data_IF_294044215325
#
_entry.id   IF_294044215325
#
_cell.length_a   1.000
_cell.length_b   1.000
_cell.length_c   1.000
_cell.angle_alpha   90.00
_cell.angle_beta   90.00
_cell.angle_gamma   90.00
#
_symmetry.space_group_name_H-M   'P 1'
#
loop_
_entity.id
_entity.type
_entity.pdbx_description
1 polymer ?
#
# COMPACT_ATOMS: atom_id res chain seq x y z
N UNK A 1 13.68 12.27 4.27
CA UNK A 1 13.10 12.19 6.03
C UNK A 1 14.34 11.73 6.35
N UNK A 2 15.30 12.24 7.25
CA UNK A 2 16.04 11.63 8.29
C UNK A 2 15.99 10.68 9.32
N UNK A 3 15.94 9.26 9.00
CA UNK A 3 15.94 8.30 10.11
C UNK A 3 17.15 8.29 11.12
N UNK A 4 16.32 9.12 12.38
CA UNK A 4 17.28 9.38 13.35
C UNK A 4 18.27 7.96 13.62
N UNK A 5 20.06 8.06 13.43
CA UNK A 5 20.66 7.27 13.16
C UNK A 5 20.60 6.32 14.38
N UNK A 6 20.96 5.32 14.42
CA UNK A 6 21.47 4.78 15.52
C UNK A 6 21.88 5.52 16.68
N UNK A 7 22.81 6.72 16.43
CA UNK A 7 23.43 7.56 17.20
C UNK A 7 22.46 8.46 17.66
N UNK A 8 21.35 8.92 17.41
CA UNK A 8 20.32 9.38 18.18
C UNK A 8 19.18 9.09 18.80
N UNK A 9 19.05 7.71 18.41
CA UNK A 9 18.04 6.73 19.56
C UNK A 9 18.17 5.54 20.31
N UNK A 10 19.38 5.20 19.74
CA UNK A 10 19.59 3.56 19.98
C UNK A 10 20.91 3.77 20.90
N UNK A 11 21.67 4.80 21.21
CA UNK A 11 22.40 4.87 21.63
C UNK A 11 22.31 6.07 22.94
N UNK A 12 21.27 6.32 23.14
CA UNK A 12 20.68 7.15 24.14
C UNK A 12 20.00 5.75 25.07
N UNK A 13 19.25 5.43 24.77
CA UNK A 13 18.25 4.15 24.56
C UNK A 13 19.28 3.05 25.59
N UNK A 14 20.27 3.05 25.35
CA UNK A 14 21.00 1.82 25.49
C UNK A 14 21.70 2.61 27.03
N UNK A 15 22.25 3.27 26.72
CA UNK A 15 23.27 4.74 28.04
C UNK A 15 22.34 4.64 29.38
N UNK A 16 20.84 4.99 28.97
CA UNK A 16 19.50 5.06 30.17
C UNK A 16 19.10 4.05 30.88
N UNK A 17 19.44 2.84 29.80
CA UNK A 17 18.48 1.69 30.15
C UNK A 17 19.40 0.96 31.59
N UNK A 18 19.67 0.87 32.93
CA UNK A 18 20.54 0.45 33.56
C UNK A 18 21.03 -1.14 33.33
N UNK A 19 19.85 -2.38 32.76
CA UNK A 19 20.23 -3.29 32.80
C UNK A 19 20.99 -3.78 31.37
N UNK A 20 21.25 -2.73 30.64
CA UNK A 20 22.03 -3.11 29.38
C UNK A 20 23.40 -2.31 29.30
N UNK A 21 24.03 -1.42 30.27
CA UNK A 21 24.75 -0.47 30.30
C UNK A 21 26.40 -1.66 30.75
N UNK A 22 27.20 -1.51 30.12
CA UNK A 22 27.85 -2.11 30.08
C UNK A 22 28.55 -3.79 29.03
N UNK A 23 26.82 -4.08 28.81
CA UNK A 23 26.74 -5.01 27.67
C UNK A 23 27.55 -4.85 26.16
N UNK A 24 27.12 -3.23 25.59
CA UNK A 24 27.63 -3.21 24.64
C UNK A 24 28.98 -2.53 24.32
N UNK A 25 30.24 -2.56 23.77
CA UNK A 25 31.63 -1.58 23.71
C UNK A 25 31.21 -0.10 23.69
N UNK A 26 31.91 0.51 24.38
CA UNK A 26 31.43 1.72 24.81
C UNK A 26 31.85 2.36 23.68
N UNK A 27 31.37 3.83 23.24
CA UNK A 27 31.48 4.56 22.10
C UNK A 27 32.96 4.83 21.66
N UNK A 28 33.88 4.71 23.34
CA UNK A 28 35.22 5.33 22.75
C UNK A 28 35.83 3.94 22.85
N UNK A 29 35.84 2.38 22.48
CA UNK A 29 36.65 1.59 22.16
C UNK A 29 37.18 1.53 21.39
N UNK A 30 38.63 1.65 20.70
CA UNK A 30 39.11 1.57 19.25
C UNK A 30 39.16 -0.06 18.73
N UNK A 31 37.39 -0.24 18.89
CA UNK A 31 37.42 -1.63 18.53
C UNK A 31 36.80 -1.00 17.14
N UNK A 32 37.28 -2.01 15.63
CA UNK A 32 36.88 -1.11 14.67
C UNK A 32 35.50 -2.30 13.85
N UNK A 33 35.09 -3.35 14.95
CA UNK A 33 33.77 -4.35 14.82
C UNK A 33 33.06 -3.38 15.39
N UNK A 34 32.86 -2.29 16.20
CA UNK A 34 31.52 -1.77 16.65
C UNK A 34 31.09 -0.60 15.62
N UNK A 35 30.83 -0.68 14.64
CA UNK A 35 30.13 0.79 13.60
C UNK A 35 28.59 0.94 14.07
N UNK A 36 28.36 2.05 12.98
CA UNK A 36 27.19 2.75 13.50
C UNK A 36 25.66 2.36 13.37
N UNK A 37 25.89 1.50 12.48
CA UNK A 37 24.98 0.17 11.85
C UNK A 37 25.38 -1.20 11.90
N UNK A 38 26.10 -1.34 12.69
CA UNK A 38 26.63 -2.95 13.43
C UNK A 38 27.11 -2.83 14.90
N UNK A 39 26.43 -3.25 15.72
CA UNK A 39 26.30 -3.31 17.19
C UNK A 39 27.25 -5.06 17.70
N UNK A 40 28.28 -5.24 18.02
CA UNK A 40 28.63 -6.69 18.50
C UNK A 40 28.09 -6.33 20.19
N UNK A 41 27.33 -7.42 20.97
CA UNK A 41 27.42 -7.25 22.37
C UNK A 41 27.80 -8.89 22.53
N UNK A 42 27.51 -9.08 24.06
CA UNK A 42 28.02 -10.60 24.65
C UNK A 42 26.29 -11.56 24.05
N UNK A 43 27.14 -12.69 23.08
CA UNK A 43 25.98 -13.33 22.59
C UNK A 43 24.75 -12.87 21.36
N UNK A 44 25.64 -11.98 20.63
CA UNK A 44 25.16 -11.59 19.15
C UNK A 44 25.55 -10.24 18.79
N UNK A 45 24.83 -9.92 17.77
CA UNK A 45 25.12 -8.52 16.88
C UNK A 45 23.52 -7.90 16.41
N UNK A 46 23.55 -6.94 16.55
CA UNK A 46 22.52 -5.91 15.99
C UNK A 46 23.25 -5.29 14.37
N UNK A 47 22.26 -5.76 13.63
CA UNK A 47 22.65 -4.91 12.30
C UNK A 47 21.86 -4.28 11.46
N UNK A 48 21.96 -2.77 11.43
CA UNK A 48 20.97 -1.85 10.25
C UNK A 48 21.42 -2.04 9.19
N UNK A 49 20.08 -2.65 8.39
CA UNK A 49 20.12 -2.69 6.83
C UNK A 49 19.03 -1.41 5.99
N UNK A 50 19.54 -0.93 5.03
CA UNK A 50 18.46 -0.16 4.31
C UNK A 50 17.85 -1.02 3.28
N UNK A 51 16.66 -0.87 3.46
CA UNK A 51 15.84 -1.86 2.15
C UNK A 51 16.57 -1.79 0.62
N UNK A 52 17.31 -0.74 0.31
CA UNK A 52 17.33 -1.02 -1.10
C UNK A 52 18.89 -1.28 -0.81
N UNK A 53 19.68 -1.70 0.42
CA UNK A 53 20.83 -2.35 -0.35
C UNK A 53 20.95 -4.00 0.29
N UNK A 54 20.93 -4.72 -1.11
CA UNK A 54 20.85 -6.19 -1.66
C UNK A 54 21.70 -7.04 -0.80
N UNK A 55 22.52 -6.49 -1.52
CA UNK A 55 24.31 -6.81 -0.29
C UNK A 55 24.30 -6.92 1.01
N UNK A 56 24.02 -5.69 1.72
CA UNK A 56 23.41 -6.31 3.16
C UNK A 56 22.38 -6.56 3.80
N UNK A 57 21.52 -7.11 2.52
CA UNK A 57 20.12 -8.12 3.41
C UNK A 57 20.75 -9.85 2.79
N UNK A 58 21.42 -9.44 1.91
CA UNK A 58 21.90 -11.26 1.26
C UNK A 58 23.05 -11.75 2.37
N UNK A 59 24.09 -10.93 3.30
CA UNK A 59 25.14 -11.26 3.82
C UNK A 59 25.12 -12.11 4.86
N UNK A 60 24.22 -11.94 5.28
CA UNK A 60 24.42 -12.69 7.10
C UNK A 60 23.05 -13.89 7.34
N UNK A 61 23.47 -14.80 7.91
CA UNK A 61 22.40 -15.24 8.85
C UNK A 61 21.55 -14.69 9.88
N UNK A 62 20.26 -14.52 9.88
CA UNK A 62 19.58 -13.49 11.10
C UNK A 62 18.57 -14.51 11.80
N UNK A 63 18.94 -14.67 13.14
CA UNK A 63 17.46 -15.05 13.67
C UNK A 63 16.64 -14.37 14.36
N UNK A 64 16.39 -13.13 14.15
CA UNK A 64 15.40 -12.08 14.64
C UNK A 64 15.59 -10.94 13.29
N UNK A 65 14.48 -10.90 12.96
CA UNK A 65 14.43 -9.82 11.41
C UNK A 65 13.06 -9.20 11.60
N UNK A 66 13.94 -7.74 11.69
CA UNK A 66 12.73 -7.01 12.09
C UNK A 66 12.76 -6.18 10.75
N UNK A 67 11.54 -6.18 10.16
CA UNK A 67 11.26 -4.82 9.37
C UNK A 67 10.41 -3.86 9.55
N UNK A 68 11.11 -2.77 9.59
CA UNK A 68 10.01 -1.26 9.82
C UNK A 68 9.87 -0.93 8.62
N UNK A 69 8.33 -0.22 8.66
CA UNK A 69 8.35 0.81 7.33
C UNK A 69 7.96 0.10 6.54
N UNK A 70 7.44 -1.64 6.63
CA UNK A 70 7.79 -2.55 5.08
C UNK A 70 6.93 -1.67 3.88
N UNK A 71 5.88 -1.00 3.85
CA UNK A 71 5.33 -0.47 2.90
C UNK A 71 5.97 0.61 1.58
N UNK A 72 6.83 1.09 2.68
CA UNK A 72 7.71 2.13 1.70
C UNK A 72 9.15 1.57 1.27
N UNK A 73 9.17 0.11 0.99
CA UNK A 73 10.48 -0.78 0.84
C UNK A 73 10.16 -0.52 -0.88
N UNK A 74 11.54 -0.21 -1.34
CA UNK A 74 11.18 -0.48 -3.06
C UNK A 74 10.42 -1.55 -3.64
N UNK A 75 9.79 -1.50 -4.69
CA UNK A 75 9.54 -2.84 -5.37
C UNK A 75 10.72 -4.23 -5.42
N UNK A 76 11.72 -3.64 -5.34
CA UNK A 76 13.07 -4.00 -5.39
C UNK A 76 14.46 -3.74 -4.95
N UNK A 77 15.17 -4.52 -4.19
CA UNK A 77 16.06 -4.16 -3.47
C UNK A 77 17.46 -4.25 -4.73
N UNK A 78 17.82 -2.73 -5.16
CA UNK A 78 18.03 -3.11 -6.52
C UNK A 78 17.37 -3.77 -7.55
N UNK A 79 18.88 -4.87 -8.35
CA UNK A 79 17.64 -5.89 -8.80
C UNK A 79 17.83 -7.30 -8.47
N UNK A 80 17.63 -7.44 -7.31
CA UNK A 80 17.94 -8.58 -6.41
C UNK A 80 16.66 -9.04 -6.00
N UNK A 81 15.20 -8.46 -6.50
CA UNK A 81 14.03 -8.37 -6.14
C UNK A 81 13.23 -8.19 -4.52
N UNK A 82 12.43 -8.48 -4.09
CA UNK A 82 11.57 -8.00 -3.49
C UNK A 82 12.66 -7.91 -1.71
N UNK A 83 13.00 -6.82 -0.93
CA UNK A 83 14.06 -7.11 -0.24
C UNK A 83 13.22 -7.48 1.49
N UNK A 84 12.04 -7.96 1.32
CA UNK A 84 11.61 -8.77 2.72
C UNK A 84 11.94 -10.64 2.23
N UNK A 85 11.75 -10.80 1.03
CA UNK A 85 12.03 -12.08 0.59
C UNK A 85 13.35 -12.22 0.64
N UNK A 86 14.53 -11.31 0.31
CA UNK A 86 15.79 -11.51 0.51
C UNK A 86 16.21 -11.83 2.04
N UNK A 87 15.65 -10.82 2.79
CA UNK A 87 16.31 -11.09 4.49
C UNK A 87 15.73 -12.02 5.00
N UNK A 88 14.42 -12.47 4.42
CA UNK A 88 13.60 -13.96 4.97
C UNK A 88 14.53 -15.09 4.98
N UNK A 89 14.72 -15.10 4.06
CA UNK A 89 15.94 -16.57 3.24
C UNK A 89 17.61 -16.52 4.60
N UNK A 90 17.26 -15.39 4.69
CA UNK A 90 18.76 -15.77 5.69
C UNK A 90 17.97 -15.91 7.02
N UNK A 91 17.27 -16.05 7.24
CA UNK A 91 16.33 -16.72 8.66
C UNK A 91 16.22 -17.98 9.09
N UNK A 92 16.36 -18.64 7.75
CA UNK A 92 16.30 -20.16 7.17
C UNK A 92 17.01 -20.93 8.40
N UNK A 93 18.39 -20.93 8.80
CA UNK A 93 19.33 -21.68 9.71
C UNK A 93 18.77 -21.85 10.98
N UNK A 94 17.66 -21.41 11.42
CA UNK A 94 17.37 -21.12 12.60
C UNK A 94 16.48 -21.69 13.01
N UNK A 95 15.70 -22.80 13.51
CA UNK A 95 14.18 -23.22 14.02
C UNK A 95 13.94 -22.29 14.94
N UNK A 96 14.29 -21.24 15.42
CA UNK A 96 13.81 -20.51 16.75
C UNK A 96 13.44 -18.85 16.38
N UNK A 97 13.95 -18.90 14.38
CA UNK A 97 13.65 -17.40 14.07
C UNK A 97 12.47 -16.55 14.25
N UNK A 98 12.72 -15.36 14.57
CA UNK A 98 11.20 -14.93 14.32
C UNK A 98 11.69 -13.20 13.59
N UNK A 99 10.04 -13.09 13.08
CA UNK A 99 10.35 -12.21 11.79
C UNK A 99 8.82 -11.48 12.16
N UNK A 100 9.91 -9.97 12.05
CA UNK A 100 8.28 -8.88 12.44
C UNK A 100 8.78 -7.71 11.26
N UNK A 101 7.23 -8.11 10.46
CA UNK A 101 6.92 -7.04 9.71
C UNK A 101 5.64 -5.99 10.52
N UNK A 102 6.41 -4.12 10.66
CA UNK A 102 6.17 -3.32 11.17
C UNK A 102 5.55 -2.34 10.36
N UNK A 103 4.07 -1.75 9.76
CA UNK A 103 3.94 -0.50 8.39
C UNK A 103 2.60 0.31 9.07
N UNK A 104 2.61 1.26 8.50
CA UNK A 104 1.12 1.89 8.28
C UNK A 104 0.83 1.33 6.65
N UNK A 105 -0.12 0.94 6.25
CA UNK A 105 -0.82 0.10 5.04
C UNK A 105 -1.19 1.62 4.15
N UNK A 106 -0.99 1.23 2.98
CA UNK A 106 -1.14 1.99 1.58
C UNK A 106 -2.23 2.14 1.10
N UNK A 107 -2.29 1.80 0.00
CA UNK A 107 -3.38 1.41 -1.08
C UNK A 107 -3.40 -0.22 -1.07
N UNK A 108 -5.02 -0.30 -1.23
CA UNK A 108 -5.17 -1.54 -1.11
C UNK A 108 -5.02 -2.61 -2.39
N UNK A 109 -4.19 -4.08 -2.53
CA UNK A 109 -4.11 -4.64 -3.10
C UNK A 109 -2.41 -4.02 -3.66
N UNK A 110 -1.52 -3.25 -3.02
CA UNK A 110 -0.33 -2.36 -3.11
C UNK A 110 0.64 -2.85 -1.85
N UNK A 111 -0.16 -2.55 -1.16
CA UNK A 111 0.47 -2.79 0.07
C UNK A 111 1.04 -4.14 1.10
N UNK A 112 2.11 -3.83 1.70
CA UNK A 112 2.66 -5.55 2.00
C UNK A 112 2.38 -5.30 3.37
N UNK A 113 1.84 -4.79 4.11
CA UNK A 113 1.53 -4.74 5.03
C UNK A 113 -0.05 -5.50 5.55
N UNK A 114 -0.96 -4.99 4.53
CA UNK A 114 -2.05 -5.34 4.12
C UNK A 114 -1.71 -6.98 4.02
N UNK A 115 -1.24 -7.12 2.41
CA UNK A 115 -1.08 -8.65 2.58
C UNK A 115 -0.74 -9.58 3.80
N UNK A 116 0.31 -8.68 4.44
CA UNK A 116 0.56 -9.57 5.64
C UNK A 116 -0.54 -9.93 6.54
N UNK A 117 -1.55 -8.70 6.89
CA UNK A 117 -2.64 -8.65 7.62
C UNK A 117 -3.67 -9.74 7.46
N UNK A 118 -3.57 -9.93 5.83
CA UNK A 118 -4.44 -10.86 5.14
C UNK A 118 -4.35 -12.29 5.32
N UNK A 119 -3.33 -12.46 5.61
CA UNK A 119 -3.00 -13.56 5.76
C UNK A 119 -2.37 -14.02 7.47
N UNK A 120 -2.61 -13.07 8.33
CA UNK A 120 -2.53 -13.50 9.45
C UNK A 120 -3.91 -13.76 10.46
N UNK A 121 -3.82 -14.40 11.45
CA UNK A 121 -4.86 -14.52 12.47
C UNK A 121 -5.49 -13.27 12.86
N UNK A 122 -5.33 -12.00 12.48
CA UNK A 122 -6.09 -10.34 12.51
C UNK A 122 -6.43 -10.21 14.12
N UNK A 123 -5.60 -9.99 14.56
CA UNK A 123 -5.89 -9.26 16.12
C UNK A 123 -5.98 -8.13 15.96
N UNK A 124 -7.35 -7.72 16.73
CA UNK A 124 -7.71 -6.16 17.37
C UNK A 124 -7.49 -6.22 18.50
N UNK A 125 -7.64 -5.01 19.18
CA UNK A 125 -7.31 -4.83 20.78
C UNK A 125 -8.91 -4.10 20.90
N UNK A 126 -9.56 -4.95 21.59
CA UNK A 126 -10.92 -4.78 22.04
C UNK A 126 -10.76 -4.24 23.38
N UNK A 127 -11.32 -3.05 23.35
CA UNK A 127 -11.73 -2.03 25.03
C UNK A 127 -13.22 -2.25 25.61
N UNK A 128 -12.98 -2.88 27.17
CA UNK A 128 -14.36 -2.45 27.37
C UNK A 128 -15.20 -1.21 27.87
N UNK A 129 -16.33 -1.20 27.29
CA UNK A 129 -16.50 0.20 27.96
C UNK A 129 -17.19 0.31 29.43
N UNK A 130 -16.78 1.67 29.48
CA UNK A 130 -17.04 1.83 30.84
C UNK A 130 -18.13 2.21 31.31
N UNK A 131 -18.98 1.85 31.18
CA UNK A 131 -20.75 2.56 30.85
C UNK A 131 -20.97 1.13 31.13
N UNK A 132 -21.03 -0.18 29.97
CA UNK A 132 -21.84 -1.02 29.60
C UNK A 132 -20.98 -2.21 30.11
N UNK A 133 -19.69 -2.30 30.32
CA UNK A 133 -18.69 -3.43 30.21
C UNK A 133 -18.45 -4.49 28.95
N UNK A 134 -19.17 -4.09 28.23
CA UNK A 134 -19.07 -4.59 26.71
C UNK A 134 -17.44 -4.37 25.65
N UNK A 135 -17.18 -5.51 25.46
CA UNK A 135 -15.99 -5.00 24.62
C UNK A 135 -16.19 -4.42 23.02
N UNK A 136 -15.83 -3.78 22.43
CA UNK A 136 -15.34 -3.48 21.12
C UNK A 136 -14.29 -2.72 20.74
N UNK A 137 -13.96 -2.39 19.16
CA UNK A 137 -13.02 -2.33 18.44
C UNK A 137 -13.22 -0.84 18.39
N UNK A 138 -12.09 0.39 18.83
CA UNK A 138 -12.48 1.80 18.57
C UNK A 138 -12.31 1.64 16.86
N UNK A 139 -13.35 2.27 16.55
CA UNK A 139 -13.58 2.84 15.38
C UNK A 139 -13.45 4.40 15.26
N UNK A 140 -13.37 4.88 13.59
CA UNK A 140 -13.51 6.17 13.44
C UNK A 140 -14.97 6.41 13.41
N UNK A 141 -16.42 5.45 12.98
CA UNK A 141 -17.38 6.29 12.74
C UNK A 141 -18.09 6.56 13.96
N UNK A 142 -17.50 6.00 15.14
CA UNK A 142 -17.86 6.26 16.61
C UNK A 142 -17.23 7.60 17.41
N UNK A 143 -16.59 8.27 16.39
CA UNK A 143 -16.08 9.01 16.45
C UNK A 143 -16.81 10.47 16.58
N UNK A 144 -17.71 11.60 17.48
CA UNK A 144 -18.70 12.13 16.94
C UNK A 144 -18.07 13.67 17.99
N UNK A 145 -18.56 14.51 17.04
CA UNK A 145 -18.55 15.80 17.66
C UNK A 145 -19.84 16.57 17.24
N UNK A 146 -19.79 17.82 17.77
CA UNK A 146 -21.05 18.55 17.39
C UNK A 146 -20.76 19.80 16.23
N UNK A 147 -22.07 19.98 15.49
CA UNK A 147 -22.07 21.42 14.57
C UNK A 147 -22.63 22.43 15.07
N UNK A 148 -22.47 23.58 14.97
CA UNK A 148 -23.08 24.86 15.26
C UNK A 148 -23.69 25.46 13.76
N UNK A 149 -25.01 25.47 14.07
CA UNK A 149 -26.38 25.96 12.85
C UNK A 149 -26.50 24.70 12.14
N UNK A 150 -27.90 24.66 11.63
CA UNK A 150 -28.50 23.62 10.81
C UNK A 150 -28.10 24.22 9.04
N UNK A 151 -28.02 23.06 8.26
CA UNK A 151 -27.99 22.63 6.89
C UNK A 151 -26.59 23.05 6.20
N UNK A 152 -26.25 23.60 4.98
CA UNK A 152 -25.06 24.61 4.61
C UNK A 152 -23.85 25.37 5.15
N UNK A 153 -24.71 25.33 6.06
CA UNK A 153 -24.06 26.98 6.99
C UNK A 153 -23.40 25.80 8.38
N UNK A 154 -23.94 24.87 8.49
CA UNK A 154 -23.20 24.02 9.67
C UNK A 154 -21.63 23.89 9.88
N UNK A 155 -21.13 24.92 11.07
CA UNK A 155 -19.57 24.29 11.58
C UNK A 155 -19.29 23.58 12.12
N UNK A 156 -18.35 22.85 11.93
CA UNK A 156 -17.71 21.96 13.15
C UNK A 156 -17.50 22.54 14.07
N UNK A 157 -17.90 21.79 15.70
CA UNK A 157 -16.85 22.14 16.82
C UNK A 157 -15.95 21.00 17.32
N UNK A 158 -14.53 20.84 16.86
CA UNK A 158 -13.76 19.85 16.96
C UNK A 158 -13.65 20.03 18.46
N UNK A 159 -14.25 20.64 19.19
CA UNK A 159 -13.49 20.75 20.75
C UNK A 159 -14.65 19.76 21.73
N UNK A 160 -16.04 19.66 20.45
CA UNK A 160 -16.91 18.74 21.48
C UNK A 160 -16.81 17.43 21.19
N UNK A 161 -15.60 17.04 20.47
CA UNK A 161 -15.10 15.47 20.14
C UNK A 161 -15.10 14.54 21.22
N UNK A 162 -16.15 13.17 20.79
CA UNK A 162 -16.11 12.39 22.21
C UNK A 162 -16.22 10.97 20.85
N UNK A 163 -15.82 9.83 21.84
CA UNK A 163 -16.03 8.65 21.69
C UNK A 163 -17.52 8.21 21.81
N UNK A 164 -18.58 7.30 20.70
CA UNK A 164 -19.74 7.02 21.09
C UNK A 164 -19.63 5.14 21.36
N UNK A 165 -19.85 5.01 22.30
CA UNK A 165 -19.93 3.04 21.95
C UNK A 165 -20.61 2.59 21.51
N UNK A 166 -20.38 1.53 20.83
CA UNK A 166 -21.83 1.44 19.79
C UNK A 166 -22.52 0.24 20.18
N UNK A 167 -22.42 -0.35 21.76
CA UNK A 167 -23.74 -1.37 22.40
C UNK A 167 -24.42 -0.34 22.83
N UNK A 168 -24.32 0.28 24.35
CA UNK A 168 -24.85 1.48 25.30
C UNK A 168 -25.39 2.82 24.54
N UNK A 169 -24.51 3.54 23.80
CA UNK A 169 -24.60 5.14 23.11
C UNK A 169 -24.10 5.77 24.29
N UNK A 170 -23.07 4.82 25.34
CA UNK A 170 -22.40 5.48 26.24
C UNK A 170 -21.44 6.39 25.77
N UNK A 171 -21.30 8.02 25.88
CA UNK A 171 -20.05 9.23 25.78
C UNK A 171 -18.94 8.82 26.32
N UNK A 172 -17.86 8.61 25.62
CA UNK A 172 -16.58 9.28 26.58
C UNK A 172 -15.65 10.43 26.05
N UNK A 173 -15.00 11.28 27.10
CA UNK A 173 -14.08 11.77 26.87
C UNK A 173 -12.43 11.15 27.00
N UNK A 174 -11.62 12.50 26.55
CA UNK A 174 -10.69 11.48 26.20
C UNK A 174 -10.03 10.67 27.64
N UNK A 175 -10.19 11.59 28.79
CA UNK A 175 -9.60 10.72 29.94
C UNK A 175 -10.54 9.17 30.03
N UNK A 176 -11.91 9.07 29.86
CA UNK A 176 -12.38 7.83 30.05
C UNK A 176 -12.19 7.31 28.68
N UNK A 177 -12.06 7.21 27.62
CA UNK A 177 -11.19 6.80 26.80
C UNK A 177 -9.86 5.65 27.02
N UNK A 178 -8.74 6.86 27.63
CA UNK A 178 -7.40 6.23 27.90
C UNK A 178 -7.51 5.26 29.21
N UNK A 179 -8.52 5.58 29.88
CA UNK A 179 -8.68 4.38 31.30
C UNK A 179 -9.10 3.49 30.84
N UNK A 180 -10.54 3.39 29.65
CA UNK A 180 -10.62 2.16 28.98
C UNK A 180 -9.86 1.32 28.30
N UNK A 181 -8.99 1.89 27.41
CA UNK A 181 -8.26 1.14 26.60
C UNK A 181 -6.96 0.62 27.42
N UNK A 182 -6.40 1.21 28.73
CA UNK A 182 -5.63 0.15 29.63
C UNK A 182 -6.45 -1.21 30.19
N UNK A 183 -7.55 -1.40 29.63
CA UNK A 183 -8.21 -2.62 30.05
C UNK A 183 -8.30 -3.28 29.12
N UNK A 184 -8.14 -3.00 28.40
CA UNK A 184 -8.15 -3.65 26.60
C UNK A 184 -7.39 -5.02 26.53
N UNK A 185 -7.77 -6.21 25.63
CA UNK A 185 -7.09 -6.94 25.42
C UNK A 185 -7.88 -7.71 23.68
N UNK A 186 -6.37 -8.25 23.25
CA UNK A 186 -6.14 -8.70 21.91
C UNK A 186 -6.74 -9.73 21.61
N UNK A 187 -7.61 -9.84 20.55
CA UNK A 187 -8.27 -10.99 20.11
C UNK A 187 -8.42 -11.58 18.82
N UNK A 188 -8.13 -12.28 18.38
CA UNK A 188 -8.06 -12.46 17.38
C UNK A 188 -9.04 -13.02 16.64
N UNK A 189 -9.58 -12.78 15.27
CA UNK A 189 -10.54 -12.60 14.29
C UNK A 189 -10.61 -13.85 13.80
N UNK A 190 -9.25 -14.44 13.14
CA UNK A 190 -9.50 -15.32 12.56
C UNK A 190 -8.57 -16.82 13.32
N UNK A 191 -8.35 -18.25 12.65
CA UNK A 191 -7.66 -19.11 13.64
C UNK A 191 -6.26 -18.92 13.51
N UNK A 192 -5.41 -19.36 14.41
CA UNK A 192 -3.83 -19.05 14.45
C UNK A 192 -3.43 -19.54 13.49
N UNK A 193 -3.16 -19.28 11.87
CA UNK A 193 -2.07 -20.01 11.14
C UNK A 193 -0.75 -19.73 10.88
N UNK A 194 0.23 -19.71 12.10
CA UNK A 194 2.00 -19.45 11.55
C UNK A 194 1.60 -18.19 12.19
N UNK A 195 1.38 -16.79 11.53
CA UNK A 195 1.26 -15.51 11.58
C UNK A 195 0.10 -14.66 12.45
N UNK A 196 0.92 -14.17 13.55
CA UNK A 196 0.11 -13.25 14.63
C UNK A 196 -0.21 -11.73 13.91
N UNK A 197 -1.43 -11.32 13.81
CA UNK A 197 -1.39 -10.16 12.77
C UNK A 197 -1.73 -9.37 14.38
N UNK A 198 -1.31 -7.83 13.68
CA UNK A 198 -2.06 -6.77 15.05
C UNK A 198 -2.02 -5.50 14.12
N UNK A 199 -3.57 -4.93 14.79
CA UNK A 199 -4.10 -3.50 14.15
C UNK A 199 -3.92 -2.90 15.11
N UNK A 200 -3.45 -1.61 15.51
CA UNK A 200 -3.91 -0.55 15.95
C UNK A 200 -3.98 0.86 15.43
N UNK A 201 -5.23 1.42 15.48
CA UNK A 201 -5.17 3.25 14.77
C UNK A 201 -4.49 3.76 16.77
N UNK A 202 -5.06 5.04 15.69
CA UNK A 202 -4.31 6.64 16.30
C UNK A 202 -5.31 6.78 18.00
N UNK A 203 -6.69 6.20 17.47
CA UNK A 203 -7.82 6.29 18.80
C UNK A 203 -7.30 5.81 19.97
N UNK A 204 -6.65 4.53 19.49
CA UNK A 204 -6.00 4.24 21.05
C UNK A 204 -5.25 5.06 22.07
N UNK A 205 -4.34 6.03 21.11
CA UNK A 205 -3.41 6.53 21.90
C UNK A 205 -3.66 7.44 22.85
N UNK A 206 -2.82 7.54 23.59
CA UNK A 206 -3.26 8.44 24.80
C UNK A 206 -2.58 9.67 24.86
N UNK A 207 -1.64 9.94 23.87
CA UNK A 207 -1.35 11.12 23.46
C UNK A 207 -2.00 12.37 22.22
N UNK A 208 -2.89 11.62 22.00
CA UNK A 208 -3.10 11.92 20.60
C UNK A 208 -5.12 12.26 21.29
N UNK A 209 -5.35 13.78 21.45
CA UNK A 209 -7.13 14.12 21.98
C UNK A 209 -7.85 13.66 20.38
N UNK A 210 -8.73 13.17 21.02
CA UNK A 210 -9.94 12.94 19.99
C UNK A 210 -10.42 14.84 18.70
N UNK A 211 -10.14 16.10 19.92
CA UNK A 211 -10.11 17.13 19.01
C UNK A 211 -9.30 17.29 18.14
N UNK A 212 -7.86 16.61 18.38
CA UNK A 212 -6.66 17.03 17.10
C UNK A 212 -7.31 16.27 15.87
N UNK A 213 -7.64 15.19 16.47
CA UNK A 213 -8.13 13.84 15.12
C UNK A 213 -9.13 14.48 14.27
N UNK A 214 -10.37 15.02 15.07
CA UNK A 214 -11.59 15.63 13.90
C UNK A 214 -10.28 16.55 13.37
N UNK A 215 -10.09 18.08 13.84
CA UNK A 215 -9.34 18.67 13.24
C UNK A 215 -8.80 18.51 11.92
N UNK A 216 -7.67 17.63 12.40
CA UNK A 216 -7.23 16.75 10.66
C UNK A 216 -7.81 16.56 9.83
N UNK A 217 -8.87 15.67 10.26
CA UNK A 217 -10.08 15.00 9.50
C UNK A 217 -10.85 16.11 8.97
N UNK A 218 -11.46 17.06 9.03
CA UNK A 218 -11.59 18.04 8.50
C UNK A 218 -10.34 18.95 7.55
N UNK A 219 -9.23 19.41 8.18
CA UNK A 219 -8.45 19.76 7.06
C UNK A 219 -8.15 18.74 6.07
N UNK A 220 -7.82 17.48 6.13
CA UNK A 220 -7.89 16.94 4.94
C UNK A 220 -8.64 16.71 4.37
N UNK A 221 -10.38 16.81 4.68
CA UNK A 221 -11.39 16.86 3.87
C UNK A 221 -11.57 18.12 3.07
N UNK A 222 -10.80 19.24 3.14
CA UNK A 222 -10.86 20.18 2.77
C UNK A 222 -9.62 20.35 1.76
N UNK A 223 -8.61 19.45 1.83
CA UNK A 223 -7.41 19.95 1.20
C UNK A 223 -7.63 18.87 0.42
N UNK A 224 -8.48 17.93 -0.02
CA UNK A 224 -9.00 16.96 -0.77
C UNK A 224 -8.60 15.65 -0.60
N UNK A 225 -8.85 14.93 -1.81
CA UNK A 225 -8.87 13.19 -1.45
C UNK A 225 -7.43 12.62 -1.16
N UNK A 226 -5.88 13.40 -1.61
CA UNK A 226 -4.52 12.46 -1.48
C UNK A 226 -4.47 13.13 0.12
N UNK A 227 -5.16 13.95 0.91
CA UNK A 227 -5.32 14.71 2.26
C UNK A 227 -5.90 13.53 3.00
N UNK A 228 -7.07 13.18 2.79
CA UNK A 228 -8.09 12.19 3.35
C UNK A 228 -7.18 10.60 3.08
N UNK A 229 -6.76 10.24 2.21
CA UNK A 229 -5.68 9.08 1.89
C UNK A 229 -4.67 9.29 2.75
N UNK A 230 -4.07 10.41 3.27
CA UNK A 230 -2.89 10.25 4.46
C UNK A 230 -3.51 10.07 5.98
N UNK A 231 -5.02 10.54 6.02
CA UNK A 231 -5.19 10.62 7.22
C UNK A 231 -5.49 9.10 7.45
N UNK A 232 -6.61 8.55 6.84
CA UNK A 232 -7.12 6.94 6.95
C UNK A 232 -5.72 6.27 6.98
N UNK A 233 -4.61 6.19 5.80
CA UNK A 233 -3.36 5.18 6.25
C UNK A 233 -2.38 5.55 7.37
N UNK A 234 -2.40 6.98 7.63
CA UNK A 234 -1.46 6.72 9.06
C UNK A 234 -2.12 7.14 10.83
N UNK A 235 -3.40 7.81 10.53
CA UNK A 235 -4.01 7.82 11.95
C UNK A 235 -4.82 6.56 12.09
N UNK A 236 -5.98 5.99 10.90
CA UNK A 236 -6.63 4.66 11.29
C UNK A 236 -5.92 3.43 10.68
N UNK A 237 -4.65 3.90 10.40
CA UNK A 237 -3.93 2.46 9.95
C UNK A 237 -4.77 1.62 8.77
N UNK A 238 -5.45 2.02 8.13
CA UNK A 238 -6.43 1.26 6.93
C UNK A 238 -5.76 1.72 6.04
N UNK A 239 -5.79 0.28 5.18
CA UNK A 239 -5.72 0.82 3.81
C UNK A 239 -6.52 1.76 2.42
N UNK A 240 -6.25 2.24 1.69
CA UNK A 240 -7.00 3.57 1.14
C UNK A 240 -7.20 2.37 -0.11
N UNK A 241 -8.65 3.25 -0.32
CA UNK A 241 -9.08 2.18 -1.89
C UNK A 241 -9.18 3.29 -2.57
N UNK A 242 -8.69 3.23 -3.45
CA UNK A 242 -8.73 4.73 -4.85
C UNK A 242 -10.09 3.95 -5.26
N UNK A 243 -10.96 5.07 -5.03
CA UNK A 243 -12.23 4.94 -6.17
C UNK A 243 -11.93 5.34 -7.77
N UNK A 244 -11.31 4.79 -8.31
CA UNK A 244 -11.62 4.37 -9.77
C UNK A 244 -13.04 5.11 -10.28
N UNK A 245 -12.40 6.34 -11.13
CA UNK A 245 -13.97 6.96 -11.89
C UNK A 245 -14.28 5.91 -12.54
N UNK A 246 -14.34 4.39 -12.41
CA UNK A 246 -15.30 3.55 -13.11
C UNK A 246 -16.97 4.44 -13.24
N UNK A 247 -17.30 4.76 -14.03
CA UNK A 247 -18.32 5.14 -14.07
C UNK A 247 -19.59 4.19 -13.43
N UNK A 248 -20.87 4.31 -12.83
CA UNK A 248 -21.74 3.32 -12.78
C UNK A 248 -21.78 2.09 -13.99
N UNK A 249 -21.69 0.90 -13.90
CA UNK A 249 -22.21 0.01 -14.86
C UNK A 249 -23.53 0.27 -15.42
N UNK A 250 -23.95 0.86 -14.66
CA UNK A 250 -25.36 0.81 -15.15
C UNK A 250 -25.97 1.89 -16.04
N UNK A 251 -24.75 2.80 -15.75
CA UNK A 251 -24.65 3.76 -17.06
C UNK A 251 -24.42 3.60 -18.37
N UNK A 252 -23.30 2.85 -18.19
CA UNK A 252 -22.74 2.55 -19.56
C UNK A 252 -23.13 1.23 -19.89
N UNK A 253 -24.07 0.23 -19.24
CA UNK A 253 -24.84 -0.81 -19.52
C UNK A 253 -26.48 -0.34 -20.50
N UNK A 254 -26.64 1.17 -20.23
CA UNK A 254 -28.30 1.77 -20.21
C UNK A 254 -27.72 2.60 -21.86
N UNK A 255 -26.40 2.80 -22.06
CA UNK A 255 -26.19 3.47 -23.20
C UNK A 255 -25.81 2.14 -24.48
N UNK A 256 -25.74 1.22 -24.04
CA UNK A 256 -26.08 0.60 -25.14
C UNK A 256 -26.80 0.81 -26.68
N UNK A 257 -26.25 0.64 -27.85
CA UNK A 257 -27.61 0.48 -28.65
C UNK A 257 -27.34 -0.69 -29.80
N UNK A 258 -28.45 -0.91 -29.82
CA UNK A 258 -29.21 -1.70 -30.65
C UNK A 258 -28.77 -2.21 -31.95
N UNK A 259 -27.71 -2.73 -32.17
CA UNK A 259 -27.24 -2.74 -33.33
C UNK A 259 -27.20 -4.08 -33.78
N UNK A 260 -28.12 -5.08 -34.94
CA UNK A 260 -27.92 -6.13 -35.45
C UNK A 260 -26.54 -6.76 -35.60
N UNK A 261 -26.03 -7.99 -35.47
CA UNK A 261 -24.75 -8.40 -35.28
C UNK A 261 -24.77 -8.31 -37.32
N UNK A 262 -23.28 -8.05 -36.91
CA UNK A 262 -22.31 -8.42 -38.48
C UNK A 262 -22.81 -6.70 -39.11
N UNK A 263 -23.38 -6.23 -38.67
CA UNK A 263 -23.66 -4.81 -39.02
C UNK A 263 -22.68 -4.05 -38.62
N UNK A 264 -22.04 -3.14 -39.33
CA UNK A 264 -21.58 -1.47 -38.94
C UNK A 264 -22.52 -0.51 -39.17
N UNK A 265 -22.70 0.72 -38.21
CA UNK A 265 -23.79 1.78 -38.26
C UNK A 265 -22.94 3.01 -39.28
N UNK A 266 -23.76 3.60 -40.16
CA UNK A 266 -23.48 4.55 -41.32
C UNK A 266 -22.74 5.51 -40.82
N UNK A 267 -22.02 5.87 -41.04
CA UNK A 267 -20.89 6.35 -40.60
C UNK A 267 -19.51 6.09 -39.36
N UNK A 268 -19.46 5.20 -39.40
CA UNK A 268 -18.54 4.37 -39.09
C UNK A 268 -17.44 3.61 -40.35
N UNK A 269 -16.01 4.40 -39.88
CA UNK A 269 -15.32 4.13 -41.10
C UNK A 269 -14.43 2.66 -40.67
N UNK A 270 -14.28 2.49 -39.35
CA UNK A 270 -13.54 1.45 -38.92
C UNK A 270 -14.39 0.59 -37.90
N UNK A 271 -14.55 -0.65 -37.57
CA UNK A 271 -14.66 -1.18 -36.47
C UNK A 271 -14.05 -1.50 -35.44
N UNK A 272 -13.64 -1.33 -34.69
CA UNK A 272 -12.55 -2.02 -33.52
C UNK A 272 -13.23 -2.47 -32.54
N UNK A 273 -12.73 -3.34 -32.34
CA UNK A 273 -13.11 -4.61 -30.91
C UNK A 273 -11.89 -4.79 -29.80
N UNK A 274 -12.21 -4.35 -28.59
CA UNK A 274 -11.44 -4.78 -27.56
C UNK A 274 -11.98 -6.12 -27.14
N UNK A 275 -10.81 -6.96 -26.33
CA UNK A 275 -11.35 -8.38 -26.24
C UNK A 275 -10.84 -8.51 -24.89
N UNK A 276 -12.09 -8.67 -23.54
CA UNK A 276 -11.01 -8.96 -22.24
C UNK A 276 -10.82 -10.84 -22.23
N UNK A 277 -9.54 -11.16 -22.01
CA UNK A 277 -9.26 -12.46 -22.09
C UNK A 277 -9.41 -12.80 -20.59
N UNK A 278 -10.28 -13.45 -20.45
CA UNK A 278 -10.04 -13.89 -18.70
C UNK A 278 -9.75 -15.62 -18.94
N UNK A 279 -9.88 -16.03 -17.94
CA UNK A 279 -9.31 -17.43 -17.77
C UNK A 279 -9.99 -18.52 -18.50
N UNK A 280 -11.20 -18.61 -18.18
CA UNK A 280 -12.38 -18.98 -18.97
C UNK A 280 -13.13 -18.75 -20.18
N UNK A 281 -12.75 -17.49 -20.63
CA UNK A 281 -13.59 -16.88 -21.47
C UNK A 281 -13.17 -15.41 -22.43
N UNK A 282 -13.63 -15.20 -23.59
CA UNK A 282 -13.17 -13.87 -23.99
C UNK A 282 -14.57 -12.95 -23.77
N UNK A 283 -14.49 -11.57 -23.41
CA UNK A 283 -15.86 -10.98 -23.37
C UNK A 283 -15.33 -9.92 -24.31
N UNK A 284 -16.03 -9.69 -25.42
CA UNK A 284 -15.78 -8.30 -26.59
C UNK A 284 -16.48 -6.86 -25.59
N UNK A 285 -15.74 -5.79 -25.92
CA UNK A 285 -16.12 -4.80 -25.82
C UNK A 285 -15.87 -3.64 -27.32
N UNK A 286 -16.69 -2.77 -27.59
CA UNK A 286 -16.52 -2.34 -29.03
C UNK A 286 -16.17 -0.77 -28.50
N UNK A 287 -15.42 0.18 -29.07
CA UNK A 287 -15.43 1.31 -28.73
C UNK A 287 -16.01 2.16 -30.04
N UNK A 288 -16.95 3.22 -29.46
CA UNK A 288 -17.86 4.03 -30.42
C UNK A 288 -17.43 5.20 -30.56
N UNK A 289 -16.99 5.87 -31.88
CA UNK A 289 -16.49 6.52 -32.28
C UNK A 289 -17.21 8.31 -31.90
N UNK A 290 -16.82 9.60 -31.45
CA UNK A 290 -17.34 10.91 -31.04
C UNK A 290 -18.11 11.13 -32.07
N UNK A 291 -19.78 11.95 -31.76
CA UNK A 291 -20.22 12.56 -32.55
C UNK A 291 -19.72 14.11 -32.58
N UNK A 292 -20.46 14.92 -34.21
CA UNK A 292 -20.26 15.99 -34.13
C UNK A 292 -20.67 16.78 -33.12
N UNK A 293 -19.79 17.66 -32.06
CA UNK A 293 -20.48 18.63 -31.23
C UNK A 293 -19.74 17.93 -29.41
N UNK A 294 -18.95 16.79 -29.78
CA UNK A 294 -19.04 16.44 -28.77
C UNK A 294 -17.45 16.75 -28.34
N UNK A 295 -17.08 17.05 -27.29
CA UNK A 295 -15.71 17.58 -26.56
C UNK A 295 -15.33 16.83 -25.63
N UNK A 296 -14.15 15.81 -26.22
CA UNK A 296 -13.32 15.11 -25.14
C UNK A 296 -12.23 15.87 -24.28
N UNK A 297 -12.09 15.84 -22.73
CA UNK A 297 -11.27 16.08 -21.72
C UNK A 297 -10.50 15.24 -22.04
N UNK A 298 -8.98 16.72 -22.26
CA UNK A 298 -8.19 15.28 -22.55
C UNK A 298 -6.96 14.86 -21.61
N UNK A 299 -7.41 13.87 -20.86
CA UNK A 299 -6.18 13.06 -19.95
C UNK A 299 -4.51 13.89 -20.60
N UNK A 300 -3.65 14.54 -20.02
CA UNK A 300 -2.64 14.54 -20.17
C UNK A 300 -1.47 13.43 -19.62
N UNK A 301 -1.05 12.11 -20.72
CA UNK A 301 -0.57 11.27 -20.08
C UNK A 301 0.99 11.85 -19.87
N UNK A 302 1.39 12.11 -19.34
CA UNK A 302 3.43 12.52 -18.90
C UNK A 302 3.69 11.81 -19.83
N UNK A 303 4.24 12.17 -21.25
CA UNK A 303 4.96 11.71 -22.37
C UNK A 303 6.59 12.35 -22.27
N UNK A 304 7.03 11.76 -22.56
CA UNK A 304 7.59 10.80 -22.81
C UNK A 304 7.18 9.51 -21.49
N UNK A 305 6.15 8.55 -21.79
CA UNK A 305 5.84 7.48 -20.52
C UNK A 305 6.78 6.31 -21.11
N UNK A 306 7.75 6.22 -20.18
CA UNK A 306 8.70 4.62 -20.61
C UNK A 306 8.66 3.35 -21.31
N UNK A 307 7.01 3.07 -20.95
CA UNK A 307 6.69 2.27 -20.83
C UNK A 307 5.77 2.25 -22.66
N UNK A 308 5.80 3.34 -23.18
CA UNK A 308 5.02 3.65 -24.17
C UNK A 308 5.56 3.08 -25.37
N UNK A 309 7.01 2.75 -25.81
CA UNK A 309 7.74 2.39 -26.69
C UNK A 309 7.50 1.20 -26.48
N UNK A 310 7.72 0.05 -25.90
CA UNK A 310 7.39 -1.90 -25.48
C UNK A 310 5.92 -1.80 -25.28
N UNK A 311 5.09 -0.98 -25.44
CA UNK A 311 3.53 -1.13 -25.42
C UNK A 311 2.52 -1.32 -27.19
N UNK A 312 3.61 -0.04 -27.98
CA UNK A 312 3.57 0.37 -29.24
C UNK A 312 4.52 -1.34 -30.11
N UNK A 313 5.58 -1.47 -29.98
CA UNK A 313 6.07 -2.68 -30.15
C UNK A 313 5.45 -4.09 -29.95
N UNK A 314 4.98 -3.80 -28.69
CA UNK A 314 4.06 -5.38 -28.46
C UNK A 314 3.01 -5.61 -29.27
N UNK A 315 1.96 -4.25 -29.73
CA UNK A 315 0.89 -4.09 -30.52
C UNK A 315 1.38 -4.78 -32.09
N UNK A 316 2.17 -3.75 -32.76
CA UNK A 316 2.54 -4.26 -34.24
C UNK A 316 3.37 -5.47 -34.04
N UNK A 317 3.83 -6.27 -33.22
CA UNK A 317 3.89 -7.59 -33.66
C UNK A 317 2.91 -8.24 -33.15
N UNK A 318 1.65 -8.42 -32.72
CA UNK A 318 0.58 -9.23 -32.73
C UNK A 318 -0.43 -8.41 -33.91
N UNK A 319 -0.15 -7.27 -34.90
CA UNK A 319 -1.06 -7.45 -36.10
C UNK A 319 -0.01 -7.74 -36.83
N UNK A 320 1.41 -7.82 -36.91
CA UNK A 320 2.37 -8.63 -37.86
C UNK A 320 2.26 -10.22 -37.56
N UNK A 321 1.51 -10.57 -36.85
CA UNK A 321 1.33 -11.92 -36.67
C UNK A 321 -0.07 -12.38 -37.18
N UNK A 322 -1.14 -11.65 -37.32
CA UNK A 322 -2.59 -11.72 -38.06
C UNK A 322 -2.27 -11.50 -39.18
N UNK A 323 -1.09 -10.75 -39.65
CA UNK A 323 -1.22 -10.52 -41.36
C UNK A 323 -0.04 -11.62 -41.42
N UNK A 324 0.12 -12.78 -40.89
CA UNK A 324 1.12 -13.90 -40.92
C UNK A 324 2.24 -13.08 -41.81
N UNK A 325 2.87 -12.18 -41.40
CA UNK A 325 4.41 -11.91 -41.49
C UNK A 325 4.66 -11.22 -40.80
N UNK A 326 6.33 -11.00 -41.10
CA UNK A 326 7.47 -10.82 -39.74
C UNK A 326 6.91 -9.03 -39.83
N UNK A 327 7.33 -8.98 -37.91
CA UNK A 327 7.40 -7.26 -37.55
C UNK A 327 8.18 -6.40 -38.22
N UNK A 328 9.26 -6.92 -38.57
CA UNK A 328 10.24 -6.10 -39.47
C UNK A 328 10.15 -5.76 -40.77
N UNK A 329 9.10 -6.48 -41.14
CA UNK A 329 8.63 -6.20 -43.05
C UNK A 329 7.62 -5.46 -42.55
N UNK A 330 6.67 -5.22 -41.17
CA UNK A 330 5.38 -4.88 -41.32
C UNK A 330 5.86 -3.31 -41.10
N UNK A 331 6.60 -2.92 -40.47
CA UNK A 331 7.20 -1.37 -40.03
C UNK A 331 8.19 -0.83 -41.10
N UNK A 332 8.68 -2.06 -42.17
CA UNK A 332 10.05 -1.71 -42.87
C UNK A 332 11.25 -1.24 -42.09
N UNK A 333 11.54 -1.81 -40.84
CA UNK A 333 12.34 -1.74 -39.84
C UNK A 333 13.17 -2.66 -39.31
N UNK A 334 14.63 -2.64 -40.13
CA UNK A 334 15.89 -3.61 -39.88
C UNK A 334 16.77 -3.51 -38.96
N UNK A 335 16.64 -2.50 -38.49
CA UNK A 335 17.96 -1.68 -37.37
C UNK A 335 18.19 -2.24 -36.06
N UNK A 336 17.55 -3.59 -35.88
CA UNK A 336 17.78 -4.68 -35.05
C UNK A 336 17.96 -6.10 -35.16
N UNK A 337 17.84 -6.33 -36.70
CA UNK A 337 17.70 -7.65 -37.35
C UNK A 337 19.38 -7.27 -37.85
N UNK A 338 20.01 -8.98 -37.81
CA UNK A 338 21.14 -9.03 -38.76
C UNK A 338 20.46 -9.41 -40.27
N UNK A 339 21.42 -9.13 -40.76
CA UNK A 339 21.68 -9.39 -42.36
C UNK A 339 20.67 -10.48 -43.03
N UNK A 340 20.78 -11.61 -42.24
CA UNK A 340 20.90 -13.13 -42.53
C UNK A 340 18.70 -13.12 -41.86
N UNK A 341 18.60 -12.88 -40.60
CA UNK A 341 16.87 -12.64 -40.85
C UNK A 341 16.67 -11.54 -41.52
N UNK A 342 16.90 -10.42 -41.48
CA UNK A 342 16.17 -9.45 -42.63
C UNK A 342 16.00 -9.81 -44.27
N UNK A 343 16.96 -10.47 -44.53
CA UNK A 343 16.89 -11.67 -46.05
C UNK A 343 15.67 -12.52 -45.81
N UNK A 344 15.69 -13.43 -45.12
CA UNK A 344 14.66 -14.31 -44.54
C UNK A 344 13.21 -13.90 -45.08
N UNK A 345 13.10 -12.38 -43.95
CA UNK A 345 12.25 -11.78 -43.90
C UNK A 345 10.96 -11.54 -45.35
N UNK A 346 12.26 -10.92 -45.87
CA UNK A 346 11.91 -10.07 -47.29
C UNK A 346 11.92 -11.40 -48.66
N UNK A 347 11.82 -12.56 -48.11
CA UNK A 347 11.98 -13.93 -48.98
C UNK A 347 10.35 -14.54 -48.75
N UNK A 348 9.92 -14.39 -47.44
CA UNK A 348 8.69 -14.99 -46.69
C UNK A 348 7.85 -14.01 -47.13
N UNK A 349 7.79 -13.12 -47.76
CA UNK A 349 6.85 -11.76 -48.25
C UNK A 349 6.37 -11.89 -50.00
#
# INVERSE_FOLDING_TARGET
MLSPGPKDRFAPMVRDTECLRGKLSGPKSRDGSNKILHKKFIGGQLTLVGSNAPSGLAMRPIRILLCDEVDRYPASAGAEGDPVNLARKRTVTFWNRKIILVSTPTIKGASRIDAAWENSDKRRYWVPCPDCGEHQVLRWEQVRWDKSGKGKTSRHLPETAHYVCEHCGGTWSDPRRWAAVRHGEWRAEKPFVDTAGFHLNEIYSPWKKLEEMVREFLSAREMGEEAVKVFVNTSLGEVFEIRGEAPEWERIYNRREDYPIGTVPDGGLFLTAGADVQRDRIEGGAVMPLYPGDKMSSFSPNRPSDKFAPFVDAMNRHVAASLNMPYELLLKDFSKTNYSSARAALLEA
#
